data_IF_702508418028
#
_entry.id   IF_702508418028
#
_cell.length_a   1.000
_cell.length_b   1.000
_cell.length_c   1.000
_cell.angle_alpha   90.00
_cell.angle_beta   90.00
_cell.angle_gamma   90.00
#
_symmetry.space_group_name_H-M   'P 1'
#
loop_
_entity.id
_entity.type
_entity.pdbx_description
1 polymer ?
#
# COMPACT_ATOMS: atom_id res chain seq x y z
N UNK A 1 -0.75 5.49 12.66
CA UNK A 1 -1.84 5.58 13.66
C UNK A 1 -2.18 4.52 14.02
N UNK A 2 -2.39 4.22 15.44
CA UNK A 2 -3.47 3.24 15.93
C UNK A 2 -4.61 3.61 16.95
N UNK A 3 -6.21 2.77 16.39
CA UNK A 3 -6.85 3.06 17.50
C UNK A 3 -7.53 2.22 17.98
N UNK A 4 -7.83 2.67 19.18
CA UNK A 4 -8.57 0.68 19.85
C UNK A 4 -9.98 1.87 20.29
N UNK A 5 -11.30 0.68 20.25
CA UNK A 5 -11.57 1.44 21.18
C UNK A 5 -12.32 0.33 22.61
N UNK A 6 -13.09 0.39 23.40
CA UNK A 6 -13.58 0.25 24.76
C UNK A 6 -13.76 -1.55 24.45
N UNK A 7 -14.02 -1.87 23.40
CA UNK A 7 -14.77 -3.43 23.14
C UNK A 7 -13.33 -4.07 22.79
N UNK A 8 -12.56 -3.50 22.15
CA UNK A 8 -11.04 -4.47 22.00
C UNK A 8 -10.66 -4.63 20.65
N UNK A 9 -11.73 -3.77 19.70
CA UNK A 9 -11.11 -3.89 18.58
C UNK A 9 -9.94 -2.57 18.10
N UNK A 10 -9.04 -3.11 16.83
CA UNK A 10 -8.03 -1.57 17.05
C UNK A 10 -7.72 -1.72 15.25
N UNK A 11 -7.54 -0.41 14.86
CA UNK A 11 -7.14 -0.19 13.49
C UNK A 11 -6.30 0.92 13.86
N UNK A 12 -5.05 0.40 12.81
CA UNK A 12 -4.01 0.62 12.59
C UNK A 12 -3.49 1.28 11.37
N UNK A 13 -2.90 2.77 11.18
CA UNK A 13 -2.71 2.89 9.63
C UNK A 13 -1.35 3.51 9.60
N UNK A 14 -0.19 2.76 8.67
CA UNK A 14 0.84 3.26 8.45
C UNK A 14 1.13 3.00 6.86
N UNK A 15 2.20 3.60 6.37
CA UNK A 15 3.00 3.33 5.13
C UNK A 15 3.59 2.08 4.91
N UNK A 16 3.62 0.99 3.89
CA UNK A 16 4.57 0.04 3.44
C UNK A 16 5.63 0.45 2.95
N UNK A 17 7.64 0.28 3.67
CA UNK A 17 8.50 0.64 2.58
C UNK A 17 8.69 -0.59 1.38
N UNK A 18 7.93 -1.73 1.36
CA UNK A 18 8.28 -2.52 0.88
C UNK A 18 7.40 -2.17 -0.60
N UNK A 19 5.91 -2.05 -0.16
CA UNK A 19 5.11 -1.58 -1.16
C UNK A 19 5.13 -0.46 -1.58
N UNK A 20 6.25 0.93 -1.25
CA UNK A 20 6.54 2.15 -2.06
C UNK A 20 7.48 1.33 -2.78
N UNK A 21 8.24 0.39 -2.11
CA UNK A 21 9.61 -0.39 -3.10
C UNK A 21 9.11 -1.00 -4.67
N UNK A 22 7.88 -1.85 -4.27
CA UNK A 22 7.11 -2.17 -5.67
C UNK A 22 6.47 -1.23 -6.50
N UNK A 23 5.76 0.00 -5.94
CA UNK A 23 4.88 0.74 -6.52
C UNK A 23 6.00 1.69 -7.55
N UNK A 24 7.56 1.56 -6.81
CA UNK A 24 8.19 2.73 -7.68
C UNK A 24 8.93 1.53 -8.73
N UNK A 25 9.15 0.40 -8.88
CA UNK A 25 9.59 -0.37 -9.69
C UNK A 25 8.44 -0.70 -10.26
N UNK A 26 7.32 -0.62 -10.38
CA UNK A 26 6.19 -0.55 -11.38
C UNK A 26 5.76 0.76 -12.08
N UNK A 27 5.86 1.92 -11.17
CA UNK A 27 5.89 3.04 -12.51
C UNK A 27 7.69 3.09 -12.93
N UNK A 28 8.57 2.67 -12.92
CA UNK A 28 9.58 3.03 -13.64
C UNK A 28 9.59 1.93 -14.48
N UNK A 29 9.38 0.73 -14.56
CA UNK A 29 8.95 -0.84 -15.87
C UNK A 29 7.45 -0.18 -16.54
N UNK A 30 7.04 0.85 -16.43
CA UNK A 30 5.73 1.02 -17.23
C UNK A 30 4.48 -0.07 -16.91
N UNK A 31 4.37 -0.18 -16.01
CA UNK A 31 3.47 -1.87 -15.63
C UNK A 31 1.80 -1.28 -15.87
N UNK A 32 1.73 -0.04 -16.29
CA UNK A 32 0.40 0.26 -16.00
C UNK A 32 -0.81 -0.79 -16.14
N UNK A 33 -1.50 -0.89 -14.62
CA UNK A 33 -2.57 -1.93 -14.52
C UNK A 33 -2.13 -3.53 -14.44
N UNK A 34 -1.35 -3.40 -13.91
CA UNK A 34 -0.56 -4.88 -13.33
C UNK A 34 -0.71 -4.91 -12.24
N UNK A 35 -1.33 -6.30 -11.17
CA UNK A 35 -1.20 -6.75 -10.15
C UNK A 35 -3.01 -6.96 -9.61
N UNK A 36 -3.30 -7.38 -8.86
CA UNK A 36 -4.51 -7.77 -7.77
C UNK A 36 -4.39 -7.27 -6.33
N UNK A 37 -5.04 -6.39 -6.21
CA UNK A 37 -5.45 -4.77 -6.47
C UNK A 37 -4.36 -4.69 -7.81
N UNK A 38 -5.15 -3.80 -8.70
CA UNK A 38 -4.25 -2.86 -9.83
C UNK A 38 -4.40 -1.62 -9.00
N UNK A 39 -3.18 -1.17 -8.73
CA UNK A 39 -3.16 -0.06 -8.09
C UNK A 39 -2.85 1.12 -9.49
N UNK A 40 -3.00 2.20 -8.99
CA UNK A 40 -2.52 3.35 -10.02
C UNK A 40 -1.58 4.06 -9.85
N UNK A 41 -0.53 4.72 -11.06
CA UNK A 41 0.87 5.18 -10.39
C UNK A 41 0.88 5.69 -9.28
N UNK A 42 1.91 5.63 -9.39
CA UNK A 42 2.48 6.82 -8.01
C UNK A 42 2.09 8.34 -8.40
N UNK A 43 2.38 9.02 -6.68
CA UNK A 43 2.39 10.42 -7.06
C UNK A 43 3.39 11.29 -5.88
N UNK A 44 4.47 12.08 -6.34
CA UNK A 44 4.27 11.95 -7.55
C UNK A 44 4.65 11.03 -8.55
N UNK A 45 5.04 11.67 -9.86
CA UNK A 45 5.12 10.40 -10.73
C UNK A 45 6.89 10.50 -10.63
N UNK A 46 7.03 8.85 -10.83
CA UNK A 46 8.04 8.13 -11.75
C UNK A 46 8.54 8.07 -12.78
N UNK A 47 9.62 8.81 -13.39
CA UNK A 47 9.91 8.79 -14.73
C UNK A 47 9.75 7.42 -15.04
N UNK A 48 9.57 7.12 -16.25
CA UNK A 48 9.57 5.58 -16.84
C UNK A 48 11.08 5.64 -17.33
N UNK A 49 11.56 3.99 -17.59
CA UNK A 49 12.79 3.79 -18.14
C UNK A 49 12.36 2.33 -19.52
N UNK A 50 13.11 2.34 -20.46
CA UNK A 50 12.31 0.79 -20.88
C UNK A 50 13.28 0.26 -20.66
N UNK A 51 12.39 -1.27 -19.78
CA UNK A 51 12.98 -1.74 -19.78
C UNK A 51 13.66 -3.50 -20.64
N UNK A 52 12.94 -3.04 -22.16
CA UNK A 52 13.64 -3.83 -23.02
C UNK A 52 14.56 -4.43 -22.84
N UNK A 53 15.51 -3.56 -23.13
CA UNK A 53 17.22 -3.88 -23.37
C UNK A 53 17.66 -4.63 -21.89
N UNK A 54 17.11 -3.91 -20.80
CA UNK A 54 17.36 -4.88 -19.35
C UNK A 54 16.81 -6.50 -19.18
N UNK A 55 15.80 -6.38 -19.84
CA UNK A 55 14.84 -7.72 -19.75
C UNK A 55 15.06 -8.60 -20.80
N UNK A 56 15.12 -8.47 -21.84
CA UNK A 56 15.63 -8.78 -23.26
C UNK A 56 16.44 -10.42 -23.29
N UNK A 57 16.80 -10.78 -22.19
CA UNK A 57 17.56 -12.18 -22.32
C UNK A 57 16.56 -12.92 -21.35
N UNK A 58 15.63 -12.61 -20.00
CA UNK A 58 15.10 -12.98 -18.74
C UNK A 58 13.63 -13.07 -19.23
N UNK A 59 13.42 -13.22 -20.67
CA UNK A 59 11.91 -12.94 -21.02
C UNK A 59 11.16 -11.67 -21.33
N UNK A 60 11.64 -10.72 -20.97
CA UNK A 60 11.05 -9.50 -21.43
C UNK A 60 10.18 -8.72 -20.33
N UNK A 61 9.08 -7.83 -20.91
CA UNK A 61 8.18 -7.06 -20.60
C UNK A 61 7.47 -8.09 -20.16
N UNK A 62 7.01 -9.07 -20.96
CA UNK A 62 5.71 -9.94 -20.16
C UNK A 62 6.06 -10.40 -19.14
N UNK A 63 7.47 -11.24 -19.11
CA UNK A 63 7.73 -11.88 -17.83
C UNK A 63 8.27 -10.75 -16.69
N UNK A 64 8.75 -9.45 -16.77
CA UNK A 64 8.87 -8.47 -15.92
C UNK A 64 7.18 -8.20 -15.00
N UNK A 65 6.21 -7.56 -16.37
CA UNK A 65 4.76 -8.09 -15.39
C UNK A 65 4.53 -8.94 -14.87
N UNK A 66 4.49 -10.41 -15.20
CA UNK A 66 4.05 -11.49 -14.26
C UNK A 66 4.97 -11.71 -13.13
N UNK A 67 5.78 -10.78 -12.76
CA UNK A 67 6.84 -11.29 -11.66
C UNK A 67 7.03 -10.63 -10.63
N UNK A 68 6.52 -9.35 -11.25
CA UNK A 68 5.91 -7.98 -10.32
C UNK A 68 4.82 -8.69 -9.49
N UNK A 69 3.85 -8.52 -10.34
CA UNK A 69 2.22 -9.01 -10.20
C UNK A 69 2.11 -10.18 -8.95
N UNK A 70 3.26 -11.37 -9.13
CA UNK A 70 3.16 -12.09 -8.27
C UNK A 70 3.99 -11.89 -6.88
N UNK A 71 5.25 -10.68 -6.86
CA UNK A 71 5.79 -10.13 -5.78
C UNK A 71 4.86 -8.65 -5.12
N UNK A 72 3.96 -8.56 -6.01
CA UNK A 72 2.74 -7.48 -5.38
C UNK A 72 1.84 -8.63 -4.37
N UNK A 73 1.30 -9.65 -4.79
CA UNK A 73 0.29 -10.26 -4.44
C UNK A 73 1.19 -10.91 -2.69
N UNK A 74 2.26 -11.39 -3.07
CA UNK A 74 2.92 -11.33 -1.83
C UNK A 74 2.90 -10.42 -0.70
N UNK A 75 3.18 -9.25 -0.96
CA UNK A 75 2.79 -7.51 -0.53
C UNK A 75 1.62 -8.03 0.06
N UNK A 76 0.71 -7.79 -0.89
CA UNK A 76 -0.58 -7.43 -0.48
C UNK A 76 -1.28 -8.32 0.75
N UNK A 77 -0.76 -9.85 1.03
CA UNK A 77 -1.05 -10.91 1.44
C UNK A 77 -0.40 -10.73 3.34
N UNK A 78 0.91 -9.70 2.95
CA UNK A 78 1.78 -10.16 3.77
C UNK A 78 1.28 -9.72 5.14
N UNK A 79 1.15 -10.19 6.10
CA UNK A 79 0.09 -9.35 7.71
C UNK A 79 1.31 -9.97 8.74
N UNK A 80 2.86 -10.37 8.67
CA UNK A 80 3.72 -10.13 9.69
C UNK A 80 5.27 -9.10 8.92
N UNK A 81 4.71 -8.72 8.44
CA UNK A 81 5.57 -7.46 7.69
C UNK A 81 7.08 -8.43 7.35
N UNK A 82 6.74 -9.85 7.01
CA UNK A 82 7.97 -10.64 6.76
C UNK A 82 8.45 -10.52 5.04
N UNK A 83 7.65 -9.80 4.99
CA UNK A 83 8.32 -9.85 3.41
C UNK A 83 9.09 -9.34 2.50
N UNK A 84 9.58 -10.09 1.60
CA UNK A 84 11.04 -10.37 0.66
C UNK A 84 11.52 -9.14 1.00
N UNK A 85 12.82 -9.66 1.70
CA UNK A 85 13.90 -8.59 2.39
C UNK A 85 14.60 -8.17 0.88
N UNK A 86 14.67 -6.67 0.28
CA UNK A 86 15.58 -6.66 -0.72
C UNK A 86 16.83 -6.31 -0.49
N UNK A 87 17.51 -7.56 -0.80
CA UNK A 87 19.41 -7.51 -0.63
C UNK A 87 19.87 -7.43 -1.48
N UNK A 88 19.98 -6.24 -1.86
CA UNK A 88 21.13 -5.89 -2.78
C UNK A 88 22.39 -6.25 -2.79
N UNK A 89 23.49 -6.59 -3.75
CA UNK A 89 23.03 -6.51 -5.30
C UNK A 89 22.47 -7.98 -5.50
N UNK A 90 22.50 -8.94 -5.26
CA UNK A 90 21.94 -10.03 -5.56
C UNK A 90 20.48 -10.35 -5.43
N UNK A 91 19.90 -9.56 -4.48
CA UNK A 91 18.64 -9.85 -4.47
C UNK A 91 18.08 -11.22 -4.69
N UNK A 92 18.52 -12.21 -3.98
CA UNK A 92 18.56 -13.49 -3.90
C UNK A 92 17.25 -14.46 -3.47
N UNK A 93 16.37 -13.08 -3.15
CA UNK A 93 14.86 -13.59 -2.92
C UNK A 93 14.03 -13.48 -4.24
N UNK A 94 14.49 -13.05 -5.27
CA UNK A 94 14.11 -12.58 -6.14
C UNK A 94 14.77 -13.47 -7.24
N UNK A 95 15.48 -14.99 -7.14
CA UNK A 95 16.18 -15.64 -8.03
C UNK A 95 15.25 -16.35 -9.39
N UNK A 96 13.84 -16.66 -8.75
CA UNK A 96 12.69 -17.50 -9.31
C UNK A 96 12.18 -16.31 -10.55
N UNK A 97 12.44 -14.65 -10.12
CA UNK A 97 12.18 -13.56 -10.72
C UNK A 97 13.31 -12.85 -12.00
N UNK A 98 13.56 -13.15 -12.47
CA UNK A 98 14.94 -12.80 -12.92
C UNK A 98 14.94 -11.21 -13.32
N UNK A 99 13.61 -11.17 -14.22
CA UNK A 99 13.07 -9.90 -15.18
C UNK A 99 12.77 -8.58 -14.62
N UNK A 100 12.41 -8.74 -13.11
CA UNK A 100 12.53 -8.21 -11.93
C UNK A 100 13.54 -8.08 -10.99
N UNK A 101 14.58 -8.96 -10.88
CA UNK A 101 15.53 -8.82 -10.29
C UNK A 101 16.46 -8.29 -11.31
N UNK A 102 16.63 -7.83 -12.78
CA UNK A 102 17.28 -6.82 -13.45
C UNK A 102 16.71 -5.80 -13.26
N UNK A 103 15.42 -5.12 -13.52
CA UNK A 103 14.89 -3.93 -12.93
C UNK A 103 15.63 -3.05 -11.72
N UNK A 104 15.14 -4.37 -10.52
CA UNK A 104 15.92 -3.80 -9.04
C UNK A 104 17.34 -3.63 -9.21
N UNK A 105 18.20 -4.20 -9.78
CA UNK A 105 19.70 -3.96 -9.80
C UNK A 105 19.86 -2.69 -10.66
N UNK A 106 19.27 -2.38 -11.77
CA UNK A 106 19.13 -1.01 -12.34
C UNK A 106 18.56 0.26 -11.33
N UNK A 107 17.98 -0.09 -10.77
CA UNK A 107 17.20 0.95 -9.92
C UNK A 107 17.03 1.34 -8.76
N UNK A 108 17.65 -0.05 -8.15
CA UNK A 108 17.28 0.05 -6.44
C UNK A 108 17.95 1.58 -5.66
N UNK A 109 19.32 2.25 -5.76
CA UNK A 109 19.11 3.06 -5.60
C UNK A 109 18.16 4.58 -5.47
N UNK A 110 17.53 4.70 -6.72
CA UNK A 110 16.76 5.43 -6.99
C UNK A 110 15.55 5.19 -6.34
N UNK A 111 15.21 3.48 -6.42
CA UNK A 111 13.67 3.43 -5.67
C UNK A 111 13.66 3.52 -4.06
N UNK A 112 15.15 2.89 -3.63
CA UNK A 112 15.48 3.38 -2.01
C UNK A 112 15.42 4.82 -1.64
N UNK A 113 15.80 5.68 -2.40
CA UNK A 113 15.72 7.29 -1.92
C UNK A 113 14.41 8.26 -2.15
N UNK A 114 13.91 7.49 -3.26
CA UNK A 114 12.28 7.79 -3.45
C UNK A 114 11.44 7.41 -2.41
N UNK A 115 11.19 6.07 -2.19
CA UNK A 115 10.90 5.62 -0.84
C UNK A 115 10.91 5.73 0.43
N UNK A 116 12.43 6.38 0.38
CA UNK A 116 12.28 7.21 1.79
C UNK A 116 12.24 8.55 1.99
N UNK A 117 11.83 8.88 1.13
CA UNK A 117 11.23 10.57 0.97
C UNK A 117 9.36 10.16 0.81
N UNK A 118 8.98 9.33 0.39
CA UNK A 118 7.61 9.38 0.70
C UNK A 118 7.21 8.71 1.86
N UNK A 119 7.93 8.24 2.64
CA UNK A 119 8.14 7.75 4.15
C UNK A 119 7.62 9.18 5.17
N UNK A 120 8.97 9.84 4.69
CA UNK A 120 9.39 11.40 5.47
C UNK A 120 8.05 11.99 5.15
N UNK A 121 7.51 12.13 4.25
CA UNK A 121 6.26 12.97 3.89
C UNK A 121 5.11 12.04 4.45
N UNK A 122 4.89 11.24 4.31
CA UNK A 122 3.61 10.01 4.98
C UNK A 122 3.61 10.52 6.68
N UNK A 123 5.03 10.76 6.53
CA UNK A 123 4.86 10.89 8.84
C UNK A 123 4.98 12.69 9.35
N UNK A 124 5.10 13.02 7.78
CA UNK A 124 4.63 14.77 8.10
C UNK A 124 2.92 15.16 7.92
N UNK A 125 2.35 13.96 7.11
CA UNK A 125 0.94 14.36 6.96
C UNK A 125 0.61 13.82 8.08
N UNK A 126 0.87 12.61 8.67
CA UNK A 126 -0.14 11.70 10.00
C UNK A 126 0.10 12.73 10.99
N UNK A 127 1.10 13.91 11.24
CA UNK A 127 0.92 14.63 12.14
C UNK A 127 -0.15 15.66 11.82
N UNK A 128 0.24 16.22 10.88
CA UNK A 128 -0.85 17.21 10.46
C UNK A 128 -2.43 16.73 10.72
N UNK A 129 -2.71 15.34 10.58
CA UNK A 129 -4.11 14.95 10.12
C UNK A 129 -4.11 14.60 11.86
N UNK A 130 -3.19 14.04 12.94
CA UNK A 130 -3.64 14.43 14.14
C UNK A 130 -3.90 15.51 14.66
N UNK A 131 -3.15 16.77 14.24
CA UNK A 131 -3.31 18.34 14.48
C UNK A 131 -4.82 18.50 14.43
N UNK A 132 -4.73 18.18 13.48
CA UNK A 132 -6.40 18.45 12.89
C UNK A 132 -7.72 17.47 13.19
N UNK A 133 -7.16 16.88 14.10
CA UNK A 133 -8.52 15.89 14.66
C UNK A 133 -9.28 14.60 13.18
N UNK A 134 -8.03 14.89 12.25
CA UNK A 134 -8.76 14.15 11.07
C UNK A 134 -8.67 12.50 11.37
N UNK A 135 -7.35 12.25 12.37
CA UNK A 135 -7.02 11.05 12.48
C UNK A 135 -8.07 10.23 13.19
N UNK A 136 -9.31 11.14 13.55
CA UNK A 136 -9.98 10.38 14.50
C UNK A 136 -11.32 9.87 13.65
N UNK A 137 -11.41 10.23 12.37
CA UNK A 137 -12.14 9.92 11.18
C UNK A 137 -13.02 8.26 11.27
N UNK A 138 -11.93 7.74 11.29
CA UNK A 138 -12.17 6.14 11.22
C UNK A 138 -12.48 5.50 12.78
N UNK A 139 -11.83 6.16 14.04
CA UNK A 139 -12.96 6.07 15.17
C UNK A 139 -14.34 6.24 15.45
N UNK A 140 -14.37 7.56 14.69
CA UNK A 140 -15.87 7.57 14.79
C UNK A 140 -16.98 6.95 13.70
N UNK A 141 -16.49 6.68 12.95
CA UNK A 141 -17.31 5.38 11.68
C UNK A 141 -17.31 4.41 12.73
N UNK A 142 -16.54 3.70 13.50
CA UNK A 142 -17.14 2.67 14.51
C UNK A 142 -18.10 2.84 15.30
N UNK A 143 -17.64 4.33 15.98
CA UNK A 143 -19.06 4.57 17.08
C UNK A 143 -20.14 4.86 16.64
N UNK A 144 -19.74 5.29 15.49
CA UNK A 144 -21.42 5.40 14.80
C UNK A 144 -21.99 4.37 14.50
N UNK A 145 -21.55 3.36 13.93
CA UNK A 145 -22.18 1.90 13.53
C UNK A 145 -22.27 1.43 14.76
N UNK A 146 -21.58 1.25 16.06
CA UNK A 146 -21.97 0.44 17.32
C UNK A 146 -22.98 1.53 18.17
N UNK A 147 -23.26 3.02 18.00
CA UNK A 147 -25.26 3.71 18.18
C UNK A 147 -25.49 3.03 17.57
N UNK A 148 -25.78 3.21 16.05
CA UNK A 148 -26.99 2.70 15.18
C UNK A 148 -27.48 1.17 15.21
N UNK A 149 -26.04 0.37 15.84
CA UNK A 149 -26.52 -0.97 15.92
C UNK A 149 -27.01 -1.32 17.75
N UNK A 150 -26.69 -0.46 18.32
CA UNK A 150 -26.98 -0.59 19.96
C UNK A 150 -26.70 -1.28 20.79
N UNK A 151 -25.19 -1.58 19.96
CA UNK A 151 -24.34 -2.88 20.93
C UNK A 151 -22.44 -2.25 20.68
N UNK A 152 -21.97 -3.05 21.11
CA UNK A 152 -20.44 -2.45 20.68
C UNK A 152 -19.95 -3.50 19.40
N UNK A 153 -18.86 -2.81 19.47
CA UNK A 153 -18.08 -4.00 18.03
C UNK A 153 -17.69 -4.89 18.80
N UNK A 154 -17.33 -6.30 17.31
CA UNK A 154 -16.91 -7.43 18.42
C UNK A 154 -14.87 -7.17 18.03
N UNK A 155 -14.42 -7.85 18.84
CA UNK A 155 -13.07 -7.35 18.66
C UNK A 155 -12.64 -7.94 16.91
N UNK A 156 -12.39 -6.65 16.58
CA UNK A 156 -11.45 -7.03 14.90
C UNK A 156 -10.15 -6.42 15.45
N UNK A 157 -9.30 -6.47 14.47
CA UNK A 157 -7.88 -5.71 13.77
C UNK A 157 -8.45 -5.54 12.41
N UNK A 158 -8.24 -3.82 11.84
CA UNK A 158 -7.54 -3.55 10.57
C UNK A 158 -6.89 -2.83 10.70
N UNK A 159 -6.20 -3.33 9.08
CA UNK A 159 -4.72 -2.71 8.74
C UNK A 159 -5.16 -1.74 7.86
N UNK A 160 -4.77 -0.51 7.93
CA UNK A 160 -4.65 0.38 6.83
C UNK A 160 -3.19 0.39 6.41
N UNK A 161 -3.28 0.21 4.77
CA UNK A 161 -2.22 0.85 4.26
C UNK A 161 -1.99 1.96 3.42
N UNK A 162 -1.39 3.01 4.10
CA UNK A 162 -1.46 4.24 2.77
C UNK A 162 -0.35 4.22 1.94
N UNK A 163 -0.86 4.56 0.40
CA UNK A 163 0.20 4.77 -0.57
C UNK A 163 0.25 6.05 -1.33
N UNK A 164 1.41 6.34 -1.87
CA UNK A 164 0.94 7.62 -2.40
C UNK A 164 0.57 7.33 -3.97
N UNK A 165 -0.56 7.72 -3.92
CA UNK A 165 -1.63 6.62 -5.51
C UNK A 165 -2.04 8.05 -6.08
N UNK A 166 -1.90 8.26 -7.04
CA UNK A 166 -2.61 9.59 -8.17
C UNK A 166 -3.69 9.10 -8.23
N UNK A 167 -4.49 8.31 -8.09
CA UNK A 167 -6.24 8.33 -7.98
C UNK A 167 -6.47 8.04 -6.74
N UNK A 168 -7.55 9.30 -5.70
CA UNK A 168 -7.99 8.59 -4.49
C UNK A 168 -8.96 7.45 -4.62
N UNK A 169 -8.36 6.22 -4.29
CA UNK A 169 -9.08 5.05 -4.20
C UNK A 169 -8.68 4.28 -3.15
N UNK A 170 -9.73 3.73 -2.87
CA UNK A 170 -8.86 2.07 -1.79
C UNK A 170 -9.68 0.98 -2.34
N UNK A 171 -8.80 -0.05 -2.22
CA UNK A 171 -9.39 -1.81 -1.97
C UNK A 171 -9.04 -2.56 -0.46
N UNK A 172 -10.46 -3.15 0.05
CA UNK A 172 -10.29 -4.14 0.92
C UNK A 172 -9.77 -5.40 0.51
N UNK A 173 -9.11 -6.09 1.37
CA UNK A 173 -8.00 -6.76 1.12
C UNK A 173 -8.41 -7.86 2.26
N UNK A 174 -9.05 -8.80 1.93
CA UNK A 174 -9.41 -10.12 3.10
C UNK A 174 -8.21 -10.66 3.44
N UNK A 175 -8.08 -11.35 4.94
CA UNK A 175 -9.34 -10.33 5.44
C UNK A 175 -9.63 -9.51 6.42
N UNK A 176 -8.67 -8.73 6.30
CA UNK A 176 -8.68 -7.30 7.54
C UNK A 176 -7.69 -6.27 7.27
N UNK A 177 -7.42 -5.90 5.55
CA UNK A 177 -6.56 -5.43 5.34
C UNK A 177 -7.21 -4.18 4.10
N UNK A 178 -6.86 -3.28 4.53
CA UNK A 178 -7.24 -2.03 3.19
C UNK A 178 -5.73 -1.19 2.81
N UNK A 179 -5.65 -1.48 1.42
CA UNK A 179 -4.88 -0.39 0.65
C UNK A 179 -5.62 0.89 0.09
N UNK A 180 -4.91 1.86 0.86
CA UNK A 180 -5.68 3.25 0.12
C UNK A 180 -4.76 3.92 -0.12
N UNK A 181 -4.89 5.24 -1.19
CA UNK A 181 -4.41 6.44 -1.45
C UNK A 181 -4.40 7.30 -0.45
N UNK A 182 -3.30 7.86 0.53
CA UNK A 182 -3.13 8.70 1.09
C UNK A 182 -4.26 10.14 0.73
N UNK A 183 -4.19 10.74 -0.16
CA UNK A 183 -5.40 11.75 -0.40
C UNK A 183 -6.77 10.87 0.25
N UNK A 184 -6.95 10.01 0.27
CA UNK A 184 -8.23 9.83 0.64
C UNK A 184 -8.98 10.51 2.20
N UNK A 185 -8.06 10.57 2.77
CA UNK A 185 -8.33 10.98 4.49
C UNK A 185 -8.68 12.62 4.01
N UNK A 186 -8.14 13.33 2.93
CA UNK A 186 -8.26 14.90 2.96
C UNK A 186 -9.50 15.04 2.15
N UNK A 187 -10.27 14.20 1.55
CA UNK A 187 -11.54 14.32 0.97
C UNK A 187 -12.54 13.39 2.13
N UNK A 188 -13.15 13.55 3.25
CA UNK A 188 -14.06 13.03 4.18
C UNK A 188 -15.31 12.38 3.58
N UNK A 189 -15.55 12.99 2.89
CA UNK A 189 -16.73 11.85 1.58
C UNK A 189 -16.58 10.42 0.90
N UNK A 190 -15.27 10.92 -0.01
CA UNK A 190 -14.78 9.89 -0.18
C UNK A 190 -14.30 9.00 0.62
N UNK A 191 -13.47 9.56 1.61
CA UNK A 191 -13.06 8.41 2.47
C UNK A 191 -14.06 7.39 3.24
N UNK A 192 -14.81 8.38 3.63
CA UNK A 192 -16.40 7.19 4.41
C UNK A 192 -16.72 6.56 3.38
N UNK A 193 -16.99 6.96 2.30
CA UNK A 193 -17.85 5.96 1.09
C UNK A 193 -16.49 4.73 0.72
N UNK A 194 -15.35 4.82 1.09
CA UNK A 194 -14.65 3.74 1.00
C UNK A 194 -13.98 2.88 2.35
N UNK A 195 -14.43 3.52 3.04
CA UNK A 195 -14.11 2.88 4.77
C UNK A 195 -15.15 2.67 5.89
N UNK A 196 -16.65 2.74 5.34
CA UNK A 196 -17.21 2.45 5.89
C UNK A 196 -17.90 1.19 5.81
N UNK A 197 -18.16 0.68 4.48
CA UNK A 197 -19.05 -0.32 4.17
C UNK A 197 -17.88 -1.73 4.53
N UNK A 198 -16.48 -1.34 4.84
CA UNK A 198 -15.41 -2.51 5.82
C UNK A 198 -15.85 -2.37 7.11
N UNK A 199 -15.81 -1.29 7.27
CA UNK A 199 -16.43 -1.42 9.29
C UNK A 199 -17.75 -1.99 9.10
N UNK A 200 -18.87 -1.71 8.40
CA UNK A 200 -20.11 -2.31 8.36
C UNK A 200 -19.95 -4.18 8.62
N UNK A 201 -18.86 -4.64 7.78
CA UNK A 201 -18.66 -5.89 7.77
C UNK A 201 -17.82 -6.71 9.19
N UNK A 202 -17.35 -5.81 9.58
CA UNK A 202 -16.31 -6.14 10.79
C UNK A 202 -17.29 -5.83 12.03
N UNK A 203 -17.90 -5.29 12.22
CA UNK A 203 -18.58 -4.31 13.54
C UNK A 203 -20.26 -5.35 13.80
#
# INVERSE_FOLDING_TARGET
MEHTGSSGWRISSDTSAQMLMALYFHDVAGLDGAGFPAVSAAEPWVRRADPRQLTAHVGGPPALRREWEQWWSLLVQDDTGEATVLEPPAFSAFDGSPALQKVMQAHYGAATTWARERRSEYRRLEQEREASGRAKLISQLVQDREMELGRDARQFDLKLIELPLREARAWFVEPNRMILSQKLIDDEAGYRSFVQPVVELLV
#
